data_IF_621409133179
#
_entry.id   IF_621409133179
#
_cell.length_a   1.000
_cell.length_b   1.000
_cell.length_c   1.000
_cell.angle_alpha   90.00
_cell.angle_beta   90.00
_cell.angle_gamma   90.00
#
_symmetry.space_group_name_H-M   'P 1'
#
loop_
_entity.id
_entity.type
_entity.pdbx_description
1 polymer ?
#
# COMPACT_ATOMS: atom_id res chain seq x y z
N UNK A 1 0.98 12.90 -23.93
CA UNK A 1 1.21 12.02 -23.67
C UNK A 1 -0.07 10.36 -23.50
N UNK A 2 -0.19 9.43 -24.19
CA UNK A 2 -1.00 8.63 -23.96
C UNK A 2 -1.45 7.90 -22.88
N UNK A 3 -2.81 7.38 -22.85
CA UNK A 3 -3.66 7.28 -21.52
C UNK A 3 -2.38 5.73 -21.07
N UNK A 4 -1.74 5.22 -21.77
CA UNK A 4 -0.63 3.88 -21.78
C UNK A 4 0.29 4.47 -20.77
N UNK A 5 0.82 5.15 -21.42
CA UNK A 5 1.83 6.09 -20.87
C UNK A 5 2.02 6.56 -19.80
N UNK A 6 0.99 7.31 -19.16
CA UNK A 6 0.59 7.98 -18.11
C UNK A 6 0.39 6.66 -16.93
N UNK A 7 -1.00 5.64 -17.21
CA UNK A 7 -0.37 4.40 -15.87
C UNK A 7 1.01 3.73 -16.35
N UNK A 8 1.78 3.42 -16.94
CA UNK A 8 3.07 3.18 -16.92
C UNK A 8 3.70 3.95 -15.99
N UNK A 9 3.78 5.17 -15.72
CA UNK A 9 4.07 6.16 -15.11
C UNK A 9 4.00 5.86 -13.71
N UNK A 10 2.82 5.82 -13.36
CA UNK A 10 1.80 5.46 -12.15
C UNK A 10 2.47 3.94 -11.55
N UNK A 11 3.14 3.30 -12.55
CA UNK A 11 2.96 2.19 -12.01
C UNK A 11 4.26 1.72 -11.60
N UNK A 12 5.57 2.63 -12.63
CA UNK A 12 6.69 3.16 -12.48
C UNK A 12 7.08 3.77 -10.61
N UNK A 13 5.93 5.07 -10.70
CA UNK A 13 6.24 5.70 -9.30
C UNK A 13 5.74 4.39 -7.76
N UNK A 14 4.81 3.80 -8.16
CA UNK A 14 4.19 2.94 -7.35
C UNK A 14 5.50 1.89 -7.05
N UNK A 15 6.54 1.12 -8.08
CA UNK A 15 6.99 0.20 -8.26
C UNK A 15 8.73 0.80 -7.38
N UNK A 16 8.88 2.60 -7.58
CA UNK A 16 9.61 3.10 -6.91
C UNK A 16 9.59 3.12 -5.08
N UNK A 17 8.34 3.33 -5.40
CA UNK A 17 8.03 3.41 -3.53
C UNK A 17 8.08 2.07 -2.68
N UNK A 18 7.53 1.09 -3.71
CA UNK A 18 7.44 -0.26 -3.13
C UNK A 18 8.92 -0.42 -2.49
N UNK A 19 10.18 -0.21 -3.61
CA UNK A 19 11.33 -0.36 -3.23
C UNK A 19 12.30 0.22 -2.41
N UNK A 20 11.84 1.66 -2.01
CA UNK A 20 12.28 2.81 -1.25
C UNK A 20 11.50 2.21 0.41
N UNK A 21 10.54 1.38 0.43
CA UNK A 21 10.06 1.02 1.58
C UNK A 21 10.87 -0.67 1.85
N UNK A 22 11.07 -1.34 1.23
CA UNK A 22 11.74 -2.19 1.47
C UNK A 22 13.06 -2.47 0.56
N UNK A 23 14.07 -1.94 1.17
CA UNK A 23 15.44 -1.58 0.27
C UNK A 23 16.36 -2.82 0.47
N UNK A 24 16.17 -3.83 1.41
CA UNK A 24 16.22 -5.51 1.38
C UNK A 24 15.67 -6.18 0.20
N UNK A 25 16.35 -6.36 -0.75
CA UNK A 25 16.24 -7.46 -1.89
C UNK A 25 15.28 -8.48 -1.57
N UNK A 26 13.88 -8.93 -1.03
CA UNK A 26 13.36 -9.98 -1.08
C UNK A 26 13.49 -10.90 -1.88
N UNK A 27 14.03 -12.05 -1.83
CA UNK A 27 14.50 -13.12 -2.43
C UNK A 27 12.93 -13.80 -3.40
N UNK A 28 13.37 -13.64 -4.64
CA UNK A 28 12.07 -13.89 -5.61
C UNK A 28 12.24 -15.23 -5.73
N UNK A 29 10.96 -16.08 -5.05
CA UNK A 29 11.26 -17.12 -5.24
C UNK A 29 11.51 -18.05 -6.67
N UNK A 30 12.17 -19.11 -7.02
CA UNK A 30 12.16 -19.45 -8.39
C UNK A 30 10.41 -19.68 -8.50
N UNK A 31 10.27 -18.90 -9.97
CA UNK A 31 9.25 -18.65 -10.88
C UNK A 31 8.26 -17.48 -10.44
N UNK A 32 8.42 -16.80 -9.36
CA UNK A 32 7.77 -15.74 -9.15
C UNK A 32 8.08 -14.64 -10.42
N UNK A 33 7.02 -13.55 -10.39
CA UNK A 33 7.22 -12.67 -11.67
C UNK A 33 7.68 -11.27 -10.70
N UNK A 34 8.81 -10.93 -11.73
CA UNK A 34 9.15 -9.37 -11.43
C UNK A 34 7.73 -8.67 -10.34
N UNK A 35 8.73 -7.76 -9.81
CA UNK A 35 7.54 -6.94 -8.82
C UNK A 35 7.11 -5.55 -9.77
N UNK A 36 7.34 -5.43 -10.99
CA UNK A 36 6.38 -4.77 -11.67
C UNK A 36 5.46 -5.45 -12.44
N UNK A 37 6.05 -6.49 -12.89
CA UNK A 37 5.07 -7.41 -13.52
C UNK A 37 3.90 -8.30 -12.66
N UNK A 38 4.61 -8.25 -11.39
CA UNK A 38 3.27 -8.49 -10.39
C UNK A 38 2.27 -7.59 -10.34
N UNK A 39 2.52 -6.01 -10.48
CA UNK A 39 2.00 -5.30 -9.98
C UNK A 39 1.08 -4.87 -10.84
N UNK A 40 1.32 -4.76 -12.14
CA UNK A 40 0.69 -4.88 -13.52
C UNK A 40 -0.46 -6.01 -13.37
N UNK A 41 0.17 -7.21 -13.46
CA UNK A 41 -0.82 -8.27 -12.87
C UNK A 41 -1.64 -7.98 -12.19
N UNK A 42 -1.41 -8.02 -10.93
CA UNK A 42 -2.44 -7.57 -9.94
C UNK A 42 -3.66 -6.45 -10.21
N UNK A 43 -3.34 -5.15 -10.45
CA UNK A 43 -3.96 -4.20 -11.44
C UNK A 43 -4.71 -4.79 -12.53
N UNK A 44 -4.27 -5.46 -13.43
CA UNK A 44 -5.50 -5.79 -14.15
C UNK A 44 -6.37 -7.06 -14.10
N UNK A 45 -5.76 -7.65 -12.99
CA UNK A 45 -7.19 -8.76 -12.50
C UNK A 45 -7.64 -8.28 -11.32
N UNK A 46 -7.23 -7.22 -10.67
CA UNK A 46 -8.65 -6.66 -9.86
C UNK A 46 -8.86 -5.90 -10.47
N UNK A 47 -8.81 -5.26 -11.18
CA UNK A 47 -9.78 -4.17 -12.08
C UNK A 47 -9.74 -3.03 -11.24
N UNK A 48 -8.63 -2.51 -10.34
CA UNK A 48 -7.65 -1.44 -9.75
C UNK A 48 -8.30 -0.28 -10.86
N UNK A 49 -9.06 0.91 -9.81
CA UNK A 49 -9.07 2.13 -10.82
C UNK A 49 -8.16 2.40 -10.23
N UNK A 50 -7.68 4.00 -11.14
CA UNK A 50 -6.61 5.18 -10.54
C UNK A 50 -7.13 5.37 -8.71
N UNK A 51 -8.15 5.51 -8.45
CA UNK A 51 -7.82 6.36 -7.44
C UNK A 51 -8.08 4.98 -6.21
N UNK A 52 -8.11 3.86 -6.59
CA UNK A 52 -8.10 3.12 -5.60
C UNK A 52 -6.87 2.27 -5.77
N UNK A 53 -5.72 2.54 -6.82
CA UNK A 53 -4.37 2.45 -6.52
C UNK A 53 -3.46 3.89 -5.71
N UNK A 54 -4.03 4.97 -6.15
CA UNK A 54 -3.64 6.41 -5.47
C UNK A 54 -3.68 6.01 -3.56
N UNK A 55 -5.25 4.95 -3.66
CA UNK A 55 -5.36 4.91 -2.23
C UNK A 55 -4.35 3.79 -1.40
N UNK A 56 -4.21 3.23 -2.31
CA UNK A 56 -3.14 2.04 -2.07
C UNK A 56 -2.07 2.49 -1.66
N UNK A 57 -0.94 3.17 -2.43
CA UNK A 57 -0.13 4.00 -2.44
C UNK A 57 -0.08 4.80 -1.36
N UNK A 58 -1.27 5.73 -1.12
CA UNK A 58 -1.33 6.37 0.05
C UNK A 58 -0.94 5.85 1.72
N UNK A 59 -1.57 4.62 1.78
CA UNK A 59 -1.29 3.70 2.45
C UNK A 59 -0.08 2.89 2.75
N UNK A 60 0.66 2.63 1.39
CA UNK A 60 1.74 2.02 2.04
C UNK A 60 2.67 2.80 2.26
N UNK A 61 2.44 4.70 1.89
CA UNK A 61 3.39 5.77 2.34
C UNK A 61 2.85 5.99 4.50
N UNK A 62 1.43 5.57 4.33
CA UNK A 62 1.50 5.48 6.00
C UNK A 62 2.25 4.42 6.93
N UNK A 63 2.06 3.33 6.13
CA UNK A 63 2.67 2.31 6.32
C UNK A 63 4.44 2.94 6.82
N UNK A 64 4.70 3.18 5.81
CA UNK A 64 6.50 3.88 6.22
C UNK A 64 6.49 4.79 7.44
N UNK A 65 5.28 6.03 7.38
CA UNK A 65 5.61 6.67 8.51
C UNK A 65 5.45 6.08 10.11
N UNK A 66 4.38 4.78 10.08
CA UNK A 66 4.12 4.23 10.90
C UNK A 66 5.59 3.47 11.14
N UNK A 67 6.14 3.28 10.62
CA UNK A 67 7.60 2.53 10.83
C UNK A 67 8.48 2.79 11.22
N UNK A 68 8.75 4.80 10.88
CA UNK A 68 9.99 5.29 11.39
C UNK A 68 8.96 6.07 12.67
N UNK A 69 8.16 6.55 13.02
CA UNK A 69 7.14 6.84 14.05
C UNK A 69 6.03 5.90 14.49
N UNK A 70 6.40 5.00 15.66
CA UNK A 70 5.31 4.35 16.55
C UNK A 70 4.67 4.60 16.97
N UNK A 71 3.64 4.91 16.79
CA UNK A 71 2.30 5.14 18.16
C UNK A 71 2.51 4.72 18.71
N UNK A 72 2.02 4.88 20.42
CA UNK A 72 1.77 3.90 21.44
C UNK A 72 0.47 2.80 21.34
N UNK A 73 -0.55 3.42 20.68
CA UNK A 73 -1.55 2.76 20.36
C UNK A 73 -1.31 1.11 19.79
N UNK A 74 -0.76 1.41 18.81
CA UNK A 74 -0.27 -0.26 18.06
C UNK A 74 0.74 -0.61 19.14
N UNK A 75 1.56 -0.38 19.80
CA UNK A 75 2.03 -1.07 20.87
C UNK A 75 1.31 -1.63 21.59
N UNK A 76 0.24 -1.63 21.71
CA UNK A 76 -0.83 -2.25 22.57
C UNK A 76 -1.41 -3.33 22.15
N UNK A 77 -0.90 -3.89 20.48
CA UNK A 77 -1.02 -5.15 19.95
C UNK A 77 0.58 -5.92 19.56
N UNK A 78 1.12 -6.27 20.42
CA UNK A 78 2.23 -6.25 20.46
C UNK A 78 2.42 -8.21 20.08
N UNK A 79 1.67 -8.95 19.68
CA UNK A 79 1.67 -10.48 19.02
C UNK A 79 1.51 -9.69 17.50
N UNK A 80 0.65 -9.48 17.33
CA UNK A 80 0.39 -9.50 16.15
C UNK A 80 1.77 -8.06 15.24
N UNK A 81 1.92 -7.11 15.89
CA UNK A 81 3.54 -6.57 15.48
C UNK A 81 4.49 -7.65 15.23
N UNK A 82 4.88 -8.86 16.49
CA UNK A 82 5.52 -9.69 16.58
C UNK A 82 5.95 -10.43 15.81
N UNK A 83 4.65 -10.73 14.49
CA UNK A 83 4.81 -11.04 12.91
C UNK A 83 5.07 -10.29 12.23
N UNK A 84 6.48 -10.41 12.00
CA UNK A 84 7.37 -9.48 11.36
C UNK A 84 7.27 -10.45 9.94
N UNK A 85 7.28 -11.26 9.75
CA UNK A 85 7.56 -12.37 8.71
C UNK A 85 6.84 -11.93 7.34
N UNK A 86 5.12 -11.65 7.64
CA UNK A 86 4.41 -10.81 6.41
C UNK A 86 4.66 -9.68 6.13
N UNK A 87 4.63 -8.97 6.99
CA UNK A 87 5.33 -7.47 6.64
C UNK A 87 6.49 -7.18 5.97
N UNK A 88 7.46 -8.32 5.83
CA UNK A 88 8.81 -8.19 4.93
C UNK A 88 8.78 -8.13 3.48
N UNK A 89 7.74 -8.72 3.03
CA UNK A 89 7.57 -8.89 1.81
C UNK A 89 6.41 -7.71 0.97
N UNK A 90 7.02 -6.65 0.19
CA UNK A 90 6.73 -5.70 -0.38
C UNK A 90 5.00 -6.34 -1.57
N UNK A 91 5.18 -7.83 -2.11
CA UNK A 91 4.10 -8.04 -2.56
C UNK A 91 2.70 -8.25 -1.97
N UNK A 92 2.95 -8.95 -0.60
CA UNK A 92 2.35 -8.93 0.63
C UNK A 92 0.98 -8.19 1.33
N UNK A 93 2.11 -6.89 0.86
CA UNK A 93 1.82 -5.71 1.45
C UNK A 93 1.03 -4.67 0.50
N UNK A 94 1.66 -5.00 -0.75
CA UNK A 94 0.49 -4.03 -2.01
C UNK A 94 -0.46 -4.93 -1.98
N UNK A 95 -0.76 -5.87 -2.06
CA UNK A 95 -2.00 -6.68 -1.86
C UNK A 95 -2.68 -5.91 -0.87
N UNK A 96 -2.66 -6.12 0.25
CA UNK A 96 -3.41 -5.64 1.53
C UNK A 96 -3.75 -4.37 1.01
N UNK A 97 -2.74 -3.43 0.99
CA UNK A 97 -3.02 -1.62 0.28
C UNK A 97 -4.14 -1.71 -0.88
N UNK A 98 -3.77 -2.46 -1.66
CA UNK A 98 -4.78 -2.16 -2.58
C UNK A 98 -6.14 -3.08 -2.34
N UNK A 99 -5.89 -4.12 -1.70
CA UNK A 99 -7.97 -4.55 -0.57
C UNK A 99 -8.19 -3.22 -0.24
N UNK A 100 -7.47 -2.74 0.44
CA UNK A 100 -8.03 -1.88 1.31
C UNK A 100 -8.18 -0.34 0.50
N UNK A 101 -7.53 -0.02 -0.34
CA UNK A 101 -7.98 0.51 -1.25
C UNK A 101 -9.22 0.46 -2.08
N UNK A 102 -9.68 -0.88 -2.11
CA UNK A 102 -10.80 -1.50 -2.76
C UNK A 102 -12.03 -0.72 -1.85
N UNK A 103 -11.70 -1.34 -0.77
CA UNK A 103 -12.87 -0.84 0.45
C UNK A 103 -13.02 0.35 0.64
N UNK A 104 -11.91 1.29 -0.11
CA UNK A 104 -12.43 2.45 0.28
C UNK A 104 -13.13 3.37 -0.42
N UNK A 105 -12.67 2.73 -2.16
CA UNK A 105 -13.58 3.37 -3.20
C UNK A 105 -14.60 2.95 -4.36
N UNK A 106 -15.03 1.81 -2.94
CA UNK A 106 -16.59 0.85 -3.66
C UNK A 106 -17.20 0.18 -2.49
N UNK A 107 -18.31 0.29 -2.96
CA UNK A 107 -19.75 -0.36 -1.47
C UNK A 107 -19.21 -1.57 -1.93
N UNK A 108 -19.45 -2.17 -2.80
CA UNK A 108 -19.32 -3.57 -2.87
C UNK A 108 -17.52 -4.49 -2.58
N UNK A 109 -17.65 -4.22 -2.19
CA UNK A 109 -15.81 -4.79 -1.63
C UNK A 109 -15.94 -6.72 -2.23
N UNK A 110 -15.04 -6.83 -2.68
CA UNK A 110 -14.56 -8.45 -2.99
C UNK A 110 -14.58 -9.19 -1.62
N UNK A 111 -14.61 -10.43 -1.35
CA UNK A 111 -14.36 -11.29 -0.23
C UNK A 111 -12.85 -11.51 -0.52
N UNK A 112 -13.06 -12.03 1.11
CA UNK A 112 -11.11 -12.34 1.03
C UNK A 112 -10.83 -13.90 -0.07
N UNK A 113 -12.44 -14.11 -0.24
CA UNK A 113 -11.98 -16.10 -0.79
C UNK A 113 -11.94 -14.98 -2.15
N UNK A 114 -12.91 -14.56 -3.00
CA UNK A 114 -11.95 -13.32 -3.96
C UNK A 114 -10.99 -13.54 -4.50
N UNK A 115 -10.04 -12.23 -3.53
CA UNK A 115 -8.73 -12.08 -3.33
C UNK A 115 -7.78 -13.13 -3.24
N UNK A 116 -8.41 -14.16 -2.54
CA UNK A 116 -7.40 -15.82 -2.69
C UNK A 116 -7.14 -16.25 -3.87
N UNK A 117 -8.06 -16.49 -4.50
CA UNK A 117 -8.09 -16.74 -6.26
C UNK A 117 -7.51 -15.74 -7.10
N UNK A 118 -7.33 -14.21 -6.92
CA UNK A 118 -6.60 -13.50 -7.63
C UNK A 118 -5.20 -13.38 -7.21
N UNK A 119 -4.98 -13.38 -6.04
CA UNK A 119 -3.46 -13.93 -5.56
C UNK A 119 -2.90 -14.98 -5.61
N UNK A 120 -3.78 -16.08 -5.46
CA UNK A 120 -3.05 -17.49 -5.24
C UNK A 120 -2.47 -17.61 -4.23
N UNK A 121 -3.45 -17.02 -2.96
CA UNK A 121 -3.09 -17.25 -1.81
C UNK A 121 -3.75 -17.90 -0.82
N UNK A 122 -3.48 -18.25 0.32
CA UNK A 122 -4.35 -18.99 0.98
C UNK A 122 -5.23 -17.79 1.55
N UNK A 123 -6.75 -17.91 2.27
CA UNK A 123 -7.32 -17.43 2.62
C UNK A 123 -6.72 -17.01 4.00
N UNK A 124 -6.59 -18.13 5.12
CA UNK A 124 -6.27 -17.51 6.53
C UNK A 124 -4.53 -16.65 5.86
N UNK A 125 -3.81 -16.75 5.13
CA UNK A 125 -3.16 -15.47 4.84
C UNK A 125 -3.30 -14.55 4.18
N UNK A 126 -4.09 -14.41 3.53
CA UNK A 126 -5.04 -13.31 3.14
C UNK A 126 -5.96 -12.16 4.07
N UNK A 127 -6.26 -12.84 5.55
CA UNK A 127 -6.94 -12.24 5.95
C UNK A 127 -5.85 -12.21 7.02
N UNK A 128 -5.12 -12.49 7.12
CA UNK A 128 -3.64 -12.26 8.31
C UNK A 128 -2.88 -10.95 7.73
N UNK A 129 -2.76 -10.98 6.35
CA UNK A 129 -1.86 -9.73 5.78
C UNK A 129 -2.98 -8.41 6.12
N UNK A 130 -3.90 -8.31 5.87
CA UNK A 130 -4.83 -7.59 5.82
C UNK A 130 -4.83 -7.06 7.14
N UNK A 131 -4.93 -8.19 8.47
CA UNK A 131 -5.27 -7.63 10.05
C UNK A 131 -4.16 -6.83 9.88
N UNK A 132 -2.57 -7.54 9.75
CA UNK A 132 -1.20 -6.96 9.83
C UNK A 132 -1.40 -5.68 9.64
N UNK A 133 -1.68 -5.28 8.51
CA UNK A 133 -1.68 -4.09 7.14
C UNK A 133 -2.11 -2.92 8.59
N UNK A 134 -3.53 -3.57 8.51
CA UNK A 134 -4.70 -2.39 9.37
C UNK A 134 -4.06 -2.00 10.92
N UNK A 135 -3.32 -3.10 11.52
CA UNK A 135 -2.83 -3.02 12.45
C UNK A 135 -1.58 -2.02 12.76
N UNK A 136 -0.85 -1.96 11.78
CA UNK A 136 0.50 -0.92 11.36
C UNK A 136 -0.20 0.17 10.52
N UNK A 137 -1.11 0.08 10.25
CA UNK A 137 -1.39 1.62 10.03
C UNK A 137 -2.20 2.44 11.13
N UNK A 138 -2.46 1.88 12.07
CA UNK A 138 -3.14 1.84 13.62
C UNK A 138 -4.87 2.11 13.13
N UNK A 139 -5.29 1.53 11.91
CA UNK A 139 -6.62 1.62 11.72
C UNK A 139 -7.08 2.74 10.96
N UNK A 140 -5.91 4.07 10.87
CA UNK A 140 -6.32 5.44 9.96
C UNK A 140 -7.05 5.15 8.45
N UNK A 141 -7.78 4.68 7.75
CA UNK A 141 -8.23 4.71 6.82
C UNK A 141 -8.88 5.54 5.83
N UNK A 142 -9.06 7.01 6.54
CA UNK A 142 -9.70 7.85 6.23
C UNK A 142 -8.62 8.83 5.70
N UNK A 143 -9.18 9.59 4.47
CA UNK A 143 -8.45 10.12 3.46
C UNK A 143 -9.50 11.25 3.16
N UNK A 144 -8.73 12.39 3.42
CA UNK A 144 -9.97 13.33 2.65
C UNK A 144 -9.40 14.03 1.21
N UNK A 145 -10.27 14.00 0.18
CA UNK A 145 -10.82 14.70 -0.98
C UNK A 145 -8.84 15.31 -1.30
N UNK A 146 -8.96 16.61 -0.39
CA UNK A 146 -7.55 17.49 -0.38
C UNK A 146 -5.98 16.65 -0.03
N UNK A 147 -6.03 15.79 0.71
CA UNK A 147 -4.58 15.26 0.89
C UNK A 147 -5.03 14.06 -0.34
N UNK A 148 -6.04 13.17 -0.93
CA UNK A 148 -5.55 12.37 -2.24
C UNK A 148 -6.05 13.29 -3.30
N UNK A 149 -5.86 14.52 -3.78
CA UNK A 149 -5.31 15.43 -4.80
C UNK A 149 -4.38 15.46 -4.53
N UNK A 150 -3.91 15.85 -3.94
CA UNK A 150 -2.39 16.63 -3.34
C UNK A 150 -1.37 15.04 -3.66
N UNK A 151 -1.75 13.88 -2.95
CA UNK A 151 -1.42 12.64 -3.53
C UNK A 151 -1.57 12.32 -4.95
N UNK A 152 -2.15 12.65 -5.28
CA UNK A 152 -2.24 12.27 -6.82
C UNK A 152 -0.81 12.90 -7.81
N UNK A 153 -0.92 14.56 -7.39
CA UNK A 153 0.15 14.97 -7.97
C UNK A 153 1.46 14.70 -7.24
N UNK A 154 1.92 14.31 -6.52
CA UNK A 154 3.23 13.79 -6.06
C UNK A 154 3.41 12.27 -6.66
N UNK A 155 2.16 11.31 -7.12
CA UNK A 155 2.90 10.11 -7.80
C UNK A 155 2.72 10.36 -9.31
N UNK A 156 2.11 11.31 -9.66
CA UNK A 156 2.01 11.31 -11.22
C UNK A 156 3.91 12.35 -11.47
N UNK A 157 4.04 13.35 -10.70
CA UNK A 157 5.02 13.91 -10.89
C UNK A 157 6.14 13.87 -9.75
N UNK A 158 6.55 12.64 -9.55
CA UNK A 158 8.08 12.20 -8.75
C UNK A 158 9.23 13.23 -8.37
N UNK A 159 9.35 14.11 -8.60
CA UNK A 159 10.16 15.27 -7.96
C UNK A 159 11.16 14.63 -7.33
N UNK A 160 12.34 15.07 -7.46
CA UNK A 160 13.51 14.22 -6.19
C UNK A 160 12.97 14.54 -4.69
N UNK A 161 12.09 15.19 -4.64
CA UNK A 161 11.99 16.03 -3.38
C UNK A 161 11.48 14.53 -1.85
N UNK A 162 12.01 13.72 -2.08
CA UNK A 162 11.85 12.60 -1.09
C UNK A 162 11.71 12.72 0.21
N UNK A 163 12.20 14.26 0.51
CA UNK A 163 12.94 13.77 1.85
C UNK A 163 12.04 15.57 2.86
N UNK A 164 11.73 16.47 1.73
CA UNK A 164 11.05 17.51 2.72
C UNK A 164 9.63 17.35 3.16
N UNK A 165 9.08 16.56 2.56
CA UNK A 165 7.15 16.79 2.87
C UNK A 165 6.75 15.61 3.94
N UNK A 166 7.75 14.98 4.73
CA UNK A 166 7.39 14.33 5.82
C UNK A 166 6.94 14.92 7.60
N UNK A 167 7.17 16.72 7.31
CA UNK A 167 7.30 17.01 8.15
C UNK A 167 6.14 18.12 8.65
N UNK A 168 4.98 17.81 7.47
CA UNK A 168 4.21 19.24 7.37
C UNK A 168 2.60 18.74 7.73
N UNK A 169 2.33 17.47 7.66
CA UNK A 169 1.45 17.11 8.50
C UNK A 169 1.47 16.37 9.78
N UNK A 170 2.15 17.31 10.53
CA UNK A 170 2.04 16.75 11.95
C UNK A 170 0.81 17.75 12.47
N UNK A 171 -0.43 17.46 12.87
CA UNK A 171 -1.47 16.98 13.15
C UNK A 171 -1.09 18.81 13.97
N UNK A 172 -2.20 19.67 14.00
CA UNK A 172 -2.37 20.85 14.99
C UNK A 172 -3.03 20.11 15.98
N UNK A 173 -2.15 19.87 17.41
CA UNK A 173 -2.49 20.12 18.43
C UNK A 173 -3.28 21.29 18.73
N UNK A 174 -4.76 20.66 18.86
CA UNK A 174 -5.51 21.54 19.42
C UNK A 174 -6.26 21.37 20.96
N UNK A 175 -5.96 22.21 22.01
CA UNK A 175 -6.10 22.14 23.03
C UNK A 175 -7.74 22.14 23.64
#
# INVERSE_FOLDING_TARGET
MGRDGFVGDLIGSTHRLLVALWPCPTPTPPGALPLRAFIERMLRTSGATYATLLAACYYLNLLQSMSLNPNPTAAAQPEILAMTGPIQCPRRMFLAAIMLGWKYTQEKSYSSRAWARISGLHLKEINSNEVMFLVRIDWRLYISCENLERWSVYMCHPTRKHQELIVQDSVPSSV
#
